data_IF_583851983440
#
_entry.id   IF_583851983440
#
_cell.length_a   1.000
_cell.length_b   1.000
_cell.length_c   1.000
_cell.angle_alpha   90.00
_cell.angle_beta   90.00
_cell.angle_gamma   90.00
#
_symmetry.space_group_name_H-M   'P 1'
#
loop_
_entity.id
_entity.type
_entity.pdbx_description
1 polymer ?
#
# COMPACT_ATOMS: atom_id res chain seq x y z
N UNK A 1 25.31 36.93 16.75
CA UNK A 1 24.01 36.33 17.13
C UNK A 1 23.31 35.36 16.15
N UNK A 2 23.04 34.14 16.13
CA UNK A 2 22.36 33.00 15.62
C UNK A 2 20.98 32.91 15.26
N UNK A 3 20.83 32.94 14.28
CA UNK A 3 19.24 32.14 14.02
C UNK A 3 19.47 31.20 13.15
N UNK A 4 19.89 30.19 13.59
CA UNK A 4 19.20 28.74 12.67
C UNK A 4 18.20 28.67 12.36
N UNK A 5 17.67 28.74 11.35
CA UNK A 5 16.22 28.62 10.96
C UNK A 5 16.27 27.05 10.65
N UNK A 6 15.82 26.12 12.15
CA UNK A 6 15.60 24.85 11.66
C UNK A 6 13.89 24.89 11.22
N UNK A 7 12.99 24.11 10.09
CA UNK A 7 13.81 23.08 9.70
C UNK A 7 12.94 22.40 8.26
N UNK A 8 13.39 21.94 7.79
CA UNK A 8 12.69 20.84 6.30
C UNK A 8 12.03 20.30 6.38
N UNK A 9 11.35 19.96 7.94
CA UNK A 9 10.76 19.00 8.57
C UNK A 9 8.73 18.74 8.35
N UNK A 10 8.46 20.12 7.76
CA UNK A 10 6.74 20.60 7.62
C UNK A 10 6.19 20.60 6.11
N UNK A 11 7.37 21.10 5.25
CA UNK A 11 6.43 20.83 4.38
C UNK A 11 6.57 19.67 3.05
N UNK A 12 7.46 18.17 3.28
CA UNK A 12 7.47 16.87 3.02
C UNK A 12 6.04 16.29 3.77
N UNK A 13 5.63 16.82 4.87
CA UNK A 13 4.37 16.25 5.76
C UNK A 13 2.93 16.66 4.84
N UNK A 14 3.44 18.34 5.22
CA UNK A 14 1.86 18.95 4.03
C UNK A 14 1.94 18.15 2.45
N UNK A 15 2.97 18.19 1.88
CA UNK A 15 3.00 17.47 0.81
C UNK A 15 2.44 15.78 0.17
N UNK A 16 2.51 14.98 1.26
CA UNK A 16 1.77 13.74 1.29
C UNK A 16 0.19 14.04 1.96
N UNK A 17 0.13 14.90 2.84
CA UNK A 17 -1.05 15.18 3.30
C UNK A 17 -2.17 15.87 2.09
N UNK A 18 -1.42 16.38 1.07
CA UNK A 18 -2.44 16.59 -0.05
C UNK A 18 -2.92 15.44 -0.57
N UNK A 19 -1.53 14.87 -0.94
CA UNK A 19 -1.80 13.17 -2.15
C UNK A 19 -3.18 12.81 -1.25
N UNK A 20 -3.18 12.62 -0.11
CA UNK A 20 -3.46 11.48 1.06
C UNK A 20 -4.94 11.96 1.02
N UNK A 21 -5.37 13.40 0.85
CA UNK A 21 -6.80 13.88 0.91
C UNK A 21 -7.02 13.81 -0.40
N UNK A 22 -6.46 13.40 -1.19
CA UNK A 22 -7.12 13.89 -2.62
C UNK A 22 -7.69 12.26 -2.84
N UNK A 23 -6.83 11.29 -2.52
CA UNK A 23 -7.22 9.52 -2.53
C UNK A 23 -8.02 9.51 -1.78
N UNK A 24 -8.90 10.14 -0.63
CA UNK A 24 -9.41 9.90 0.49
C UNK A 24 -10.83 10.68 -0.08
N UNK A 25 -10.52 11.46 -0.80
CA UNK A 25 -11.83 12.38 -1.63
C UNK A 25 -12.52 11.84 -2.86
N UNK A 26 -11.86 10.11 -3.29
CA UNK A 26 -12.69 9.61 -4.03
C UNK A 26 -13.54 8.08 -3.67
N UNK A 27 -14.38 8.28 -4.28
CA UNK A 27 -16.14 7.73 -4.24
C UNK A 27 -15.65 5.92 -4.08
N UNK A 28 -14.77 5.37 -5.18
CA UNK A 28 -15.11 4.12 -5.68
C UNK A 28 -13.98 3.78 -6.17
N UNK A 29 -13.63 2.41 -5.89
CA UNK A 29 -12.37 1.86 -6.59
C UNK A 29 -12.21 1.90 -7.99
N UNK A 30 -13.00 2.29 -9.03
CA UNK A 30 -12.48 2.59 -10.37
C UNK A 30 -12.23 4.12 -10.28
N UNK A 31 -12.68 5.16 -9.46
CA UNK A 31 -12.22 6.17 -9.45
C UNK A 31 -10.83 6.21 -9.08
N UNK A 32 -10.55 4.99 -8.35
CA UNK A 32 -9.19 5.50 -7.52
C UNK A 32 -7.96 4.62 -8.82
N UNK A 33 -8.29 3.20 -9.34
CA UNK A 33 -7.84 2.80 -10.13
C UNK A 33 -7.80 3.82 -11.32
N UNK A 34 -8.75 4.83 -11.81
CA UNK A 34 -8.26 5.67 -12.95
C UNK A 34 -6.91 6.57 -12.31
N UNK A 35 -7.07 6.92 -11.13
CA UNK A 35 -6.59 8.12 -10.60
C UNK A 35 -4.92 7.81 -10.57
N UNK A 36 -4.86 6.08 -9.71
CA UNK A 36 -3.44 5.61 -9.86
C UNK A 36 -2.44 5.70 -11.33
N UNK A 37 -3.34 5.21 -12.62
CA UNK A 37 -3.16 5.23 -13.78
C UNK A 37 -2.83 6.32 -14.26
N UNK A 38 -3.34 7.46 -13.62
CA UNK A 38 -2.55 9.02 -14.55
C UNK A 38 -1.43 9.13 -13.90
N UNK A 39 -1.18 8.62 -12.40
CA UNK A 39 -0.48 9.22 -11.35
C UNK A 39 0.78 8.52 -11.34
N UNK A 40 0.76 7.04 -11.56
CA UNK A 40 2.05 6.00 -11.22
C UNK A 40 2.09 5.76 -12.78
N UNK A 41 3.61 5.40 -13.02
CA UNK A 41 4.04 4.64 -14.02
C UNK A 41 3.78 3.57 -13.57
N UNK A 42 3.81 2.42 -14.86
CA UNK A 42 3.14 0.63 -14.33
C UNK A 42 4.16 -0.32 -13.73
N UNK A 43 5.40 0.27 -13.51
CA UNK A 43 6.43 -0.52 -12.19
C UNK A 43 5.79 0.14 -11.28
N UNK A 44 5.44 1.47 -11.26
CA UNK A 44 5.08 1.76 -9.63
C UNK A 44 3.57 0.79 -9.25
N UNK A 45 2.67 0.91 -10.14
CA UNK A 45 1.63 0.14 -10.02
C UNK A 45 1.74 -1.54 -9.63
N UNK A 46 2.73 -1.89 -10.77
CA UNK A 46 3.08 -3.58 -10.26
C UNK A 46 3.42 -3.15 -8.92
N UNK A 47 4.71 -2.39 -8.52
CA UNK A 47 5.29 -3.16 -7.12
C UNK A 47 4.14 -2.99 -5.99
N UNK A 48 3.37 -1.87 -6.53
CA UNK A 48 1.88 -1.39 -4.94
C UNK A 48 1.12 -2.76 -5.35
N UNK A 49 1.24 -3.54 -6.23
CA UNK A 49 -0.14 -4.47 -6.26
C UNK A 49 0.36 -5.65 -6.26
N UNK A 50 1.78 -5.77 -6.30
CA UNK A 50 2.69 -7.16 -5.53
C UNK A 50 2.88 -6.98 -4.29
N UNK A 51 2.99 -6.07 -3.54
CA UNK A 51 3.08 -5.20 -1.79
C UNK A 51 1.94 -5.51 -1.38
N UNK A 52 0.81 -5.62 -2.15
CA UNK A 52 -1.11 -5.82 -1.56
C UNK A 52 -0.74 -7.38 -1.62
N UNK A 53 -0.67 -8.15 -2.87
CA UNK A 53 -1.23 -9.10 -2.97
C UNK A 53 -0.29 -10.21 -2.01
N UNK A 54 0.75 -9.73 -1.20
CA UNK A 54 1.33 -10.68 0.01
C UNK A 54 0.47 -10.44 1.25
N UNK A 55 -0.28 -9.39 1.53
CA UNK A 55 -0.81 -9.15 3.02
C UNK A 55 -1.60 -10.32 3.16
N UNK A 56 -2.49 -10.34 2.39
CA UNK A 56 -3.51 -11.07 2.57
C UNK A 56 -2.90 -12.76 3.28
N UNK A 57 -1.79 -13.39 2.09
CA UNK A 57 -1.39 -14.50 2.93
C UNK A 57 -0.50 -14.26 3.67
N UNK A 58 0.38 -13.33 4.09
CA UNK A 58 1.22 -13.21 5.16
C UNK A 58 0.27 -13.21 6.84
N UNK A 59 -1.50 -13.18 6.36
CA UNK A 59 -2.18 -12.51 7.81
C UNK A 59 -2.63 -13.93 7.77
N UNK A 60 -2.59 -15.35 6.77
CA UNK A 60 -3.00 -16.52 7.12
C UNK A 60 -1.86 -17.08 7.73
N UNK A 61 -0.72 -16.65 7.72
CA UNK A 61 0.58 -17.12 8.12
C UNK A 61 0.85 -18.41 7.13
N UNK A 62 0.97 -17.81 5.78
CA UNK A 62 1.27 -18.47 4.93
C UNK A 62 2.99 -18.35 4.79
N UNK A 63 3.65 -19.46 4.70
CA UNK A 63 5.45 -19.35 4.60
C UNK A 63 5.77 -18.37 4.00
N UNK A 64 7.32 -18.14 3.74
CA UNK A 64 7.31 -17.10 2.67
C UNK A 64 7.54 -17.56 1.17
N UNK A 65 8.15 -18.77 1.64
CA UNK A 65 8.54 -19.42 -0.11
C UNK A 65 7.36 -19.65 -0.64
N UNK A 66 6.18 -20.42 0.17
CA UNK A 66 5.02 -20.66 -0.62
C UNK A 66 4.12 -19.12 -1.17
N UNK A 67 4.62 -18.00 -0.32
CA UNK A 67 4.02 -16.76 -1.03
C UNK A 67 4.53 -16.51 -1.83
N UNK A 68 5.86 -16.38 -1.91
CA UNK A 68 6.30 -16.47 -3.55
C UNK A 68 5.98 -17.20 -4.30
N UNK A 69 5.94 -18.51 -4.54
CA UNK A 69 5.72 -19.11 -5.54
C UNK A 69 4.12 -18.85 -5.95
N UNK A 70 3.29 -18.58 -4.92
CA UNK A 70 1.89 -18.52 -5.66
C UNK A 70 2.13 -16.96 -5.94
N UNK A 71 2.61 -15.83 -5.80
CA UNK A 71 2.64 -14.37 -6.05
C UNK A 71 3.49 -14.49 -7.07
N UNK A 72 4.56 -14.79 -7.81
CA UNK A 72 5.92 -14.67 -7.53
C UNK A 72 6.93 -13.11 -7.49
N UNK A 73 6.37 -12.28 -6.33
CA UNK A 73 7.23 -11.59 -5.27
C UNK A 73 8.27 -12.38 -4.59
N UNK A 74 9.22 -11.32 -4.82
CA UNK A 74 10.62 -11.75 -4.19
C UNK A 74 10.44 -12.00 -3.32
N UNK A 75 11.15 -12.84 -1.88
CA UNK A 75 11.15 -13.04 -0.06
C UNK A 75 11.69 -12.10 0.14
N UNK A 76 12.25 -11.15 -0.41
CA UNK A 76 13.22 -9.71 0.25
C UNK A 76 11.69 -8.75 -0.07
N UNK A 77 10.61 -8.57 -0.75
CA UNK A 77 10.06 -7.67 -0.68
C UNK A 77 8.67 -8.51 -0.18
N UNK A 78 8.88 -9.69 0.38
CA UNK A 78 7.58 -10.57 1.07
C UNK A 78 7.88 -9.81 2.35
N UNK A 79 9.06 -10.36 2.88
CA UNK A 79 10.09 -9.47 4.15
C UNK A 79 9.62 -8.19 4.56
N UNK A 80 10.34 -7.43 4.06
CA UNK A 80 9.91 -6.16 3.58
C UNK A 80 8.44 -5.88 4.68
N UNK A 81 7.44 -6.35 3.23
CA UNK A 81 5.77 -6.54 3.59
C UNK A 81 5.37 -6.81 4.95
N UNK A 82 5.99 -8.17 5.44
CA UNK A 82 5.95 -9.02 6.70
C UNK A 82 5.94 -7.62 7.96
N UNK A 83 7.55 -7.29 8.00
CA UNK A 83 7.58 -6.32 8.83
C UNK A 83 7.09 -5.43 9.05
N UNK A 84 6.55 -4.43 7.69
CA UNK A 84 5.41 -3.00 7.96
C UNK A 84 4.40 -3.53 8.75
N UNK A 85 3.66 -4.69 8.68
CA UNK A 85 2.57 -4.95 8.92
C UNK A 85 2.65 -4.85 10.62
N UNK A 86 3.89 -5.98 11.12
CA UNK A 86 4.05 -5.59 12.23
C UNK A 86 4.51 -4.27 12.94
N UNK A 87 5.12 -3.66 12.16
CA UNK A 87 5.81 -1.92 12.68
C UNK A 87 5.42 -1.03 12.17
N UNK A 88 4.67 -1.37 11.16
CA UNK A 88 4.25 0.39 10.19
C UNK A 88 3.35 1.34 11.02
N UNK A 89 3.09 1.56 10.03
CA UNK A 89 2.03 2.96 10.46
C UNK A 89 0.39 2.76 10.55
N UNK A 90 0.47 1.16 10.31
CA UNK A 90 -0.89 0.64 10.82
C UNK A 90 -1.99 0.68 9.55
N UNK A 91 -1.20 1.55 8.03
CA UNK A 91 -2.35 1.63 6.98
C UNK A 91 -2.61 0.30 6.13
N UNK A 92 -2.09 -0.72 6.32
CA UNK A 92 -2.58 -1.99 5.83
C UNK A 92 -3.62 -2.69 7.01
N UNK A 93 -3.44 -2.05 8.19
CA UNK A 93 -4.49 -2.94 9.08
C UNK A 93 -5.99 -2.20 8.68
N UNK A 94 -6.19 -0.94 8.53
CA UNK A 94 -7.28 -0.09 8.37
C UNK A 94 -7.77 -0.68 6.81
N UNK A 95 -7.17 -0.63 5.94
CA UNK A 95 -6.98 -1.13 4.30
C UNK A 95 -8.01 -2.47 4.40
N UNK A 96 -7.56 -3.38 5.51
CA UNK A 96 -7.64 -4.92 5.28
C UNK A 96 -8.91 -5.18 6.68
N UNK A 97 -9.39 -4.13 6.96
CA UNK A 97 -11.59 -3.71 7.27
C UNK A 97 -12.04 -4.29 6.70
N UNK A 98 -13.16 -5.30 7.68
CA UNK A 98 -14.34 -6.17 7.04
C UNK A 98 -15.19 -4.87 6.21
N UNK A 99 -15.53 -3.35 6.69
CA UNK A 99 -15.87 -2.07 6.12
C UNK A 99 -15.48 -2.28 4.69
N UNK A 100 -14.66 -2.21 4.09
CA UNK A 100 -13.79 -2.24 3.04
C UNK A 100 -13.77 -3.46 2.24
N UNK A 101 -14.96 -3.54 0.89
CA UNK A 101 -15.51 -4.90 0.32
C UNK A 101 -14.27 -5.42 -0.23
N UNK A 102 -14.01 -6.38 -0.67
CA UNK A 102 -12.72 -6.86 -1.49
C UNK A 102 -13.49 -6.48 -3.06
N UNK A 103 -12.38 -5.70 -3.63
CA UNK A 103 -12.31 -5.22 -5.33
C UNK A 103 -12.85 -6.90 -5.95
N UNK A 104 -13.80 -7.12 -5.93
CA UNK A 104 -14.53 -8.06 -6.67
C UNK A 104 -14.06 -9.35 -6.87
N UNK A 105 -14.50 -10.52 -5.68
CA UNK A 105 -14.61 -11.96 -5.96
C UNK A 105 -14.85 -12.25 -7.29
N UNK A 106 -14.35 -11.86 -8.20
CA UNK A 106 -14.53 -12.37 -10.23
C UNK A 106 -14.78 -14.30 -9.32
N UNK A 107 -15.77 -15.20 -9.06
CA UNK A 107 -16.09 -16.71 -9.05
C UNK A 107 -14.91 -16.97 -10.20
N UNK A 108 -14.20 -18.00 -9.21
CA UNK A 108 -13.93 -18.95 -10.05
C UNK A 108 -14.83 -20.36 -10.15
N UNK A 109 -15.31 -20.40 -11.11
CA UNK A 109 -16.22 -21.60 -11.26
C UNK A 109 -15.98 -21.99 -12.83
#
# INVERSE_FOLDING_TARGET
MKRRMQGNGGEADDRLDALARALAALDNADAVRAFLQDLCTPAELEAMTDRWRVVPLLQQGVPYREIHDLTQVSVTTIGRVARTLERGTGGYALALRPDFPPASAKEAR
#
